data_IF_277607650737
#
_entry.id   IF_277607650737
#
_cell.length_a   1.000
_cell.length_b   1.000
_cell.length_c   1.000
_cell.angle_alpha   90.00
_cell.angle_beta   90.00
_cell.angle_gamma   90.00
#
_symmetry.space_group_name_H-M   'P 1'
#
loop_
_entity.id
_entity.type
_entity.pdbx_description
1 polymer ?
#
# COMPACT_ATOMS: atom_id res chain seq x y z
N UNK A 1 -5.39 17.59 10.96
CA UNK A 1 -4.68 18.49 10.22
C UNK A 1 -4.30 17.78 8.84
N UNK A 2 -3.90 17.95 7.80
CA UNK A 2 -4.38 16.81 6.93
C UNK A 2 -2.88 15.87 6.99
N UNK A 3 -1.67 16.73 7.75
CA UNK A 3 -0.75 15.23 7.48
C UNK A 3 -0.97 14.04 8.59
N UNK A 4 -1.23 14.27 9.77
CA UNK A 4 -2.51 13.57 10.49
C UNK A 4 -2.90 12.31 9.78
N UNK A 5 -3.78 12.79 9.23
CA UNK A 5 -4.63 11.92 8.61
C UNK A 5 -3.49 11.17 7.51
N UNK A 6 -2.66 11.26 6.58
CA UNK A 6 -2.24 10.91 5.71
C UNK A 6 -1.24 9.90 6.58
N UNK A 7 -1.03 10.04 7.58
CA UNK A 7 0.28 9.30 8.21
C UNK A 7 -0.42 7.99 9.65
N UNK A 8 -1.61 8.49 10.03
CA UNK A 8 -2.20 7.28 10.50
C UNK A 8 -2.24 6.07 10.24
N UNK A 9 -2.01 5.17 9.09
CA UNK A 9 -1.97 4.39 8.89
C UNK A 9 -0.25 3.64 9.04
N UNK A 10 0.09 4.85 8.79
CA UNK A 10 1.80 4.37 8.90
C UNK A 10 2.66 4.55 10.17
N UNK A 11 2.17 5.99 10.82
CA UNK A 11 3.26 6.21 12.17
C UNK A 11 3.25 5.06 13.23
N UNK A 12 2.16 4.01 13.30
CA UNK A 12 2.17 3.18 14.21
C UNK A 12 3.64 1.95 14.02
N UNK A 13 3.82 1.61 12.37
CA UNK A 13 4.76 0.78 12.13
C UNK A 13 5.91 1.61 12.35
N UNK A 14 6.29 2.67 11.90
CA UNK A 14 7.22 3.32 12.44
C UNK A 14 7.82 3.58 13.66
N UNK A 15 6.85 3.98 14.64
CA UNK A 15 6.99 3.63 15.82
C UNK A 15 7.58 2.70 16.48
N UNK A 16 7.54 2.00 15.92
CA UNK A 16 7.92 0.02 16.43
C UNK A 16 8.62 -0.38 15.63
N UNK A 17 9.36 0.33 14.49
CA UNK A 17 10.21 -0.50 13.34
C UNK A 17 9.56 -1.71 12.84
N UNK A 18 8.25 -1.51 12.88
CA UNK A 18 7.95 -2.91 11.75
C UNK A 18 8.29 -2.65 10.39
N UNK A 19 8.05 -3.97 10.03
CA UNK A 19 8.61 -4.26 8.57
C UNK A 19 7.57 -4.08 7.98
N UNK A 20 6.97 -2.92 6.62
CA UNK A 20 5.79 -2.95 6.31
C UNK A 20 5.80 -2.81 4.94
N UNK A 21 5.06 -2.74 3.48
CA UNK A 21 4.65 -2.61 2.57
C UNK A 21 3.51 -2.03 2.02
N UNK A 22 3.88 -0.56 1.11
CA UNK A 22 2.40 -0.37 0.52
C UNK A 22 2.62 -0.65 -1.04
N UNK A 23 1.37 -0.81 -1.37
CA UNK A 23 1.22 -1.27 -2.70
C UNK A 23 0.30 -0.87 -3.31
N UNK A 24 -0.26 0.09 -4.44
CA UNK A 24 -1.41 0.24 -5.02
C UNK A 24 -2.05 -1.34 -5.34
N UNK A 25 -3.46 -0.63 -4.90
CA UNK A 25 -4.86 -1.94 -5.03
C UNK A 25 -5.87 -1.64 -5.61
N UNK A 26 -6.27 -0.25 -6.41
CA UNK A 26 -6.97 0.24 -7.24
C UNK A 26 -7.07 1.35 -7.79
N UNK A 27 -8.05 2.04 -8.18
CA UNK A 27 -8.01 3.78 -8.73
C UNK A 27 -9.53 3.48 -8.53
N UNK A 28 -9.82 5.13 -7.68
CA UNK A 28 -11.12 5.48 -7.35
C UNK A 28 -10.86 6.79 -7.91
N UNK A 29 -12.14 7.02 -8.67
CA UNK A 29 -12.21 8.84 -8.69
C UNK A 29 -10.91 9.62 -9.91
N UNK A 30 -9.96 8.19 -10.37
CA UNK A 30 -8.96 8.27 -11.25
C UNK A 30 -7.79 8.81 -10.29
N UNK A 31 -7.80 8.86 -9.20
CA UNK A 31 -6.74 8.37 -8.12
C UNK A 31 -6.09 7.24 -7.44
N UNK A 32 -4.97 7.00 -7.52
CA UNK A 32 -4.18 5.50 -7.12
C UNK A 32 -5.09 5.51 -5.53
N UNK A 33 -5.40 4.41 -5.14
CA UNK A 33 -5.71 3.94 -3.75
C UNK A 33 -4.54 2.84 -3.34
N UNK A 34 -3.85 2.42 -2.27
CA UNK A 34 -2.82 2.24 -2.03
C UNK A 34 -3.63 1.26 -0.77
N UNK A 35 -3.18 -0.42 -0.25
CA UNK A 35 -3.25 -0.81 1.04
C UNK A 35 -1.71 -0.94 1.27
N UNK A 36 -1.59 -0.80 2.88
CA UNK A 36 -0.83 -0.74 3.72
C UNK A 36 -0.83 -2.21 4.32
N UNK A 37 0.82 -2.92 4.54
CA UNK A 37 0.61 -4.59 4.87
C UNK A 37 1.89 -4.35 6.04
N UNK A 38 1.63 -4.11 7.58
CA UNK A 38 2.75 -4.39 8.46
C UNK A 38 2.96 -5.71 9.04
N UNK A 39 3.81 -6.07 9.06
CA UNK A 39 3.89 -7.54 9.31
C UNK A 39 4.58 -7.66 10.82
N UNK A 40 4.70 -8.32 11.50
CA UNK A 40 5.94 -8.81 12.45
C UNK A 40 6.83 -8.62 12.31
N UNK A 41 8.03 -8.31 13.29
CA UNK A 41 9.50 -8.14 13.29
C UNK A 41 10.05 -9.08 12.98
N UNK A 42 10.92 -9.51 11.57
CA UNK A 42 12.14 -9.89 11.08
C UNK A 42 11.16 -11.12 10.19
N UNK A 43 9.47 -10.59 9.54
CA UNK A 43 9.07 -11.46 8.69
C UNK A 43 8.58 -10.67 7.77
N UNK A 44 9.97 -10.08 6.66
CA UNK A 44 9.69 -9.56 5.58
C UNK A 44 9.16 -10.27 4.35
N UNK A 45 9.66 -11.72 4.28
CA UNK A 45 8.97 -12.59 3.65
C UNK A 45 7.85 -13.02 3.57
N UNK A 46 7.19 -12.91 4.41
CA UNK A 46 5.74 -13.36 4.59
C UNK A 46 5.00 -12.20 4.52
N UNK A 47 5.33 -10.75 4.38
CA UNK A 47 4.45 -9.42 4.03
C UNK A 47 4.77 -9.40 2.44
N UNK A 48 5.89 -9.97 1.54
CA UNK A 48 6.26 -9.90 0.27
C UNK A 48 5.25 -11.05 0.10
N UNK A 49 5.62 -12.09 0.06
CA UNK A 49 5.03 -13.47 -0.59
C UNK A 49 2.84 -12.86 -0.41
N UNK A 50 2.62 -12.16 0.46
CA UNK A 50 1.30 -11.66 0.41
C UNK A 50 1.16 -10.41 -0.06
N UNK A 51 1.66 -9.95 -0.52
CA UNK A 51 2.22 -8.60 -1.69
C UNK A 51 2.11 -9.08 -3.26
N UNK A 52 2.84 -10.17 -2.81
CA UNK A 52 2.53 -11.17 -4.05
C UNK A 52 1.51 -11.50 -4.23
N UNK A 53 0.91 -12.11 -4.04
CA UNK A 53 -0.56 -12.65 -3.50
C UNK A 53 -1.43 -11.95 -3.99
N UNK A 54 -1.80 -10.55 -3.61
CA UNK A 54 -2.35 -9.49 -3.80
C UNK A 54 -2.25 -8.87 -5.16
N UNK A 55 -0.72 -8.74 -5.84
CA UNK A 55 -0.45 -8.35 -7.16
C UNK A 55 -0.99 -9.44 -8.71
N UNK A 56 -1.10 -10.74 -7.97
CA UNK A 56 -1.50 -11.59 -8.97
C UNK A 56 -2.99 -11.47 -8.97
N UNK A 57 -3.56 -10.98 -8.40
CA UNK A 57 -5.12 -10.58 -8.77
C UNK A 57 -4.90 -9.62 -9.77
N UNK A 58 -4.31 -9.06 -10.44
CA UNK A 58 -4.53 -7.80 -10.90
C UNK A 58 -4.95 -6.65 -10.90
N UNK A 59 -5.12 -6.12 -9.62
CA UNK A 59 -5.96 -5.13 -8.82
C UNK A 59 -6.31 -3.52 -9.01
N UNK A 60 -4.78 -3.50 -10.48
CA UNK A 60 -5.26 -2.31 -10.89
C UNK A 60 -6.48 -2.48 -12.35
N UNK A 61 -6.61 -3.67 -12.60
CA UNK A 61 -7.47 -4.04 -13.64
C UNK A 61 -6.42 -3.65 -15.19
N UNK A 62 -5.34 -3.00 -15.38
CA UNK A 62 -4.82 -2.31 -16.25
C UNK A 62 -5.02 -0.88 -16.42
N UNK A 63 -5.50 -0.39 -15.59
CA UNK A 63 -6.05 1.16 -15.45
C UNK A 63 -5.06 2.02 -15.13
N UNK A 64 -5.06 3.05 -15.42
CA UNK A 64 -3.61 3.95 -15.34
C UNK A 64 -4.35 5.35 -14.43
N UNK A 65 -3.73 5.61 -13.51
CA UNK A 65 -4.22 6.99 -12.89
C UNK A 65 -4.31 8.12 -14.08
N UNK A 66 -5.51 9.03 -13.70
CA UNK A 66 -5.58 10.11 -14.68
C UNK A 66 -4.20 11.37 -14.63
N UNK A 67 -3.34 11.46 -13.46
CA UNK A 67 -2.69 12.06 -12.95
C UNK A 67 -1.43 11.74 -14.55
N UNK A 68 -1.33 10.97 -14.79
CA UNK A 68 -0.17 10.01 -15.82
C UNK A 68 -1.05 10.72 -17.19
N UNK A 69 -1.92 10.76 -17.66
CA UNK A 69 -2.91 10.63 -19.21
C UNK A 69 -2.78 12.20 -19.68
N UNK A 70 -1.47 13.05 -19.33
CA UNK A 70 -1.77 14.16 -20.04
C UNK A 70 0.04 14.77 -19.48
#
# INVERSE_FOLDING_TARGET
DTIETCMHNVGPGNLLGLPSISMPCGIIDGIPVGIEIIGAPLQELNILNLAMGLESTNPLGGQIPTAYLN
#
